data_IF_321081362194
#
_entry.id   IF_321081362194
#
_cell.length_a   1.000
_cell.length_b   1.000
_cell.length_c   1.000
_cell.angle_alpha   90.00
_cell.angle_beta   90.00
_cell.angle_gamma   90.00
#
_symmetry.space_group_name_H-M   'P 1'
#
loop_
_entity.id
_entity.type
_entity.pdbx_description
1 polymer ?
#
# COMPACT_ATOMS: atom_id res chain seq x y z
N UNK A 1 -7.57 9.87 -26.32
CA UNK A 1 -7.18 11.19 -25.67
C UNK A 1 -6.70 10.86 -24.27
N UNK A 2 -5.71 11.78 -23.78
CA UNK A 2 -5.11 11.90 -22.71
C UNK A 2 -5.86 12.42 -21.17
N UNK A 3 -6.44 13.09 -21.81
CA UNK A 3 -7.24 14.03 -20.62
C UNK A 3 -8.35 13.68 -21.01
N UNK A 4 -8.64 12.98 -21.39
CA UNK A 4 -10.14 11.68 -20.94
C UNK A 4 -9.95 10.69 -20.10
N UNK A 5 -8.64 9.95 -20.54
CA UNK A 5 -7.90 9.32 -19.62
C UNK A 5 -8.27 9.53 -18.15
N UNK A 6 -7.26 10.54 -18.31
CA UNK A 6 -7.12 11.56 -16.88
C UNK A 6 -8.44 11.44 -16.09
N UNK A 7 -9.36 12.17 -16.75
CA UNK A 7 -10.63 12.47 -15.99
C UNK A 7 -11.18 11.24 -15.39
N UNK A 8 -11.40 10.40 -16.00
CA UNK A 8 -11.86 8.92 -15.79
C UNK A 8 -10.97 8.31 -14.59
N UNK A 9 -9.96 8.24 -14.72
CA UNK A 9 -9.46 7.69 -13.39
C UNK A 9 -9.08 9.10 -12.19
N UNK A 10 -9.54 9.98 -12.64
CA UNK A 10 -10.00 10.95 -11.55
C UNK A 10 -11.21 10.38 -10.63
N UNK A 11 -11.94 10.44 -11.69
CA UNK A 11 -13.56 10.03 -11.33
C UNK A 11 -13.71 8.71 -10.78
N UNK A 12 -13.27 8.05 -11.29
CA UNK A 12 -12.97 6.40 -10.52
C UNK A 12 -12.48 6.57 -8.92
N UNK A 13 -11.11 7.31 -9.00
CA UNK A 13 -10.43 7.40 -7.57
C UNK A 13 -11.66 8.12 -6.69
N UNK A 14 -12.21 9.22 -7.12
CA UNK A 14 -12.89 9.63 -5.96
C UNK A 14 -14.26 9.07 -5.58
N UNK A 15 -14.68 7.98 -6.74
CA UNK A 15 -16.14 7.14 -6.47
C UNK A 15 -15.24 5.96 -5.03
N UNK A 16 -14.17 5.49 -5.52
CA UNK A 16 -13.72 4.61 -4.99
C UNK A 16 -13.09 4.89 -3.34
N UNK A 17 -12.59 5.86 -2.79
CA UNK A 17 -12.24 6.06 -1.75
C UNK A 17 -13.55 7.06 -0.77
N UNK A 18 -14.25 7.31 -1.16
CA UNK A 18 -15.60 7.92 -0.70
C UNK A 18 -17.24 7.10 -1.09
N UNK A 19 -16.58 5.68 -1.22
CA UNK A 19 -17.98 4.76 -1.45
C UNK A 19 -18.03 4.66 0.09
N UNK A 20 -19.40 4.84 0.57
CA UNK A 20 -20.24 4.21 2.11
C UNK A 20 -19.98 2.76 2.58
N UNK A 21 -19.48 2.05 1.68
CA UNK A 21 -19.69 0.73 2.19
C UNK A 21 -18.01 0.47 2.05
N UNK A 22 -16.96 -0.40 2.62
CA UNK A 22 -15.85 -0.67 2.12
C UNK A 22 -14.56 0.54 1.32
N UNK A 23 -14.75 2.09 1.72
CA UNK A 23 -14.19 3.01 0.63
C UNK A 23 -12.41 2.44 0.40
N UNK A 24 -11.45 2.99 -0.49
CA UNK A 24 -10.20 2.62 -0.51
C UNK A 24 -9.10 3.23 0.21
N UNK A 25 -9.64 3.58 1.49
CA UNK A 25 -8.24 3.93 2.08
C UNK A 25 -7.20 3.21 2.98
N UNK A 26 -6.43 3.63 3.01
CA UNK A 26 -4.97 3.15 3.46
C UNK A 26 -4.94 2.58 5.11
N UNK A 27 -5.21 1.83 5.81
CA UNK A 27 -5.59 1.15 7.24
C UNK A 27 -4.81 2.34 8.06
N UNK A 28 -5.06 2.49 9.48
CA UNK A 28 -3.95 3.35 10.01
C UNK A 28 -2.24 2.80 10.35
N UNK A 29 -2.07 2.05 10.03
CA UNK A 29 -0.84 0.93 10.47
C UNK A 29 -0.39 0.70 9.01
N UNK A 30 -1.41 1.01 7.51
CA UNK A 30 -0.42 0.72 6.95
C UNK A 30 0.81 1.64 6.21
N UNK A 31 1.71 0.90 5.59
CA UNK A 31 3.16 1.53 4.80
C UNK A 31 2.68 1.92 3.23
N UNK A 32 2.68 2.73 3.31
CA UNK A 32 2.93 3.42 1.71
C UNK A 32 3.72 3.58 0.67
N UNK A 33 3.77 2.58 0.04
CA UNK A 33 4.34 2.70 -1.56
C UNK A 33 4.92 3.27 -2.58
N UNK A 34 5.25 4.38 -2.78
CA UNK A 34 5.05 5.32 -4.37
C UNK A 34 5.63 4.60 -4.98
N UNK A 35 5.35 4.37 -6.00
CA UNK A 35 5.66 3.60 -6.95
C UNK A 35 6.07 4.65 -8.49
N UNK A 36 5.62 5.50 -8.56
CA UNK A 36 5.87 6.33 -9.82
C UNK A 36 6.92 6.65 -10.49
N UNK A 37 8.38 6.07 -9.54
CA UNK A 37 9.90 6.46 -10.38
C UNK A 37 10.52 5.07 -9.71
N UNK A 38 10.21 4.11 -9.82
CA UNK A 38 10.62 3.15 -9.63
C UNK A 38 10.26 1.73 -10.64
N UNK A 39 11.15 0.83 -10.78
CA UNK A 39 10.76 -0.47 -11.28
C UNK A 39 10.10 -1.42 -10.64
N UNK A 40 9.54 -2.42 -11.49
CA UNK A 40 9.15 -3.50 -10.49
C UNK A 40 9.83 -3.94 -9.78
N UNK A 41 11.24 -4.29 -9.91
CA UNK A 41 11.57 -5.01 -9.02
C UNK A 41 12.45 -4.17 -7.85
N UNK A 42 12.17 -3.06 -8.16
CA UNK A 42 12.42 -2.21 -6.37
C UNK A 42 11.17 -2.04 -5.60
N UNK A 43 10.28 -2.10 -6.22
CA UNK A 43 8.89 -1.95 -5.45
C UNK A 43 8.14 -3.58 -4.53
N UNK A 44 8.95 -4.50 -5.45
CA UNK A 44 8.83 -5.91 -4.63
C UNK A 44 9.85 -6.22 -4.03
N UNK A 45 10.94 -5.77 -4.29
CA UNK A 45 11.97 -5.65 -3.38
C UNK A 45 11.93 -4.76 -2.07
N UNK A 46 11.16 -4.00 -2.17
CA UNK A 46 10.89 -2.63 -0.95
C UNK A 46 9.83 -3.52 0.14
N UNK A 47 8.59 -4.27 -0.99
CA UNK A 47 7.59 -4.56 -0.06
C UNK A 47 7.95 -6.01 0.44
N UNK A 48 8.99 -7.22 -0.27
CA UNK A 48 9.31 -7.69 0.40
C UNK A 48 10.17 -7.80 1.85
N UNK A 49 11.28 -6.40 1.33
CA UNK A 49 11.99 -5.89 2.70
C UNK A 49 10.95 -5.82 4.10
N UNK A 50 9.88 -4.75 3.71
CA UNK A 50 8.92 -4.55 4.99
C UNK A 50 8.32 -5.01 5.70
N UNK A 51 8.10 -6.28 5.18
CA UNK A 51 7.19 -8.05 5.54
C UNK A 51 8.17 -8.89 6.34
N UNK A 52 9.28 -8.95 6.02
CA UNK A 52 10.41 -9.42 6.69
C UNK A 52 10.80 -8.87 8.00
N UNK A 53 10.78 -7.43 8.02
CA UNK A 53 11.19 -6.86 8.64
C UNK A 53 10.12 -6.99 9.95
N UNK A 54 8.92 -6.85 9.44
CA UNK A 54 7.97 -7.28 10.46
C UNK A 54 7.69 -9.06 11.00
N UNK A 55 7.71 -9.31 10.03
CA UNK A 55 8.06 -10.77 10.78
C UNK A 55 9.21 -11.22 11.63
N UNK A 56 10.32 -10.72 11.66
CA UNK A 56 11.56 -10.66 12.47
C UNK A 56 11.22 -9.94 14.04
N UNK A 57 10.18 -9.09 14.06
CA UNK A 57 9.70 -8.03 15.12
C UNK A 57 8.70 -8.78 16.01
N UNK A 58 7.65 -9.44 14.79
CA UNK A 58 7.05 -10.60 15.53
C UNK A 58 7.46 -11.51 16.72
N UNK A 59 8.00 -12.50 16.24
CA UNK A 59 9.12 -13.43 16.88
C UNK A 59 9.67 -13.19 17.57
N UNK A 60 10.74 -11.82 17.88
CA UNK A 60 10.96 -11.17 19.13
C UNK A 60 10.17 -10.74 20.40
N UNK A 61 9.36 -10.65 19.38
CA UNK A 61 7.92 -10.41 20.57
C UNK A 61 7.43 -11.49 21.35
N UNK A 62 7.70 -12.68 20.94
CA UNK A 62 6.74 -13.76 20.99
C UNK A 62 7.76 -14.55 21.97
N UNK A 63 9.56 -14.64 22.19
CA UNK A 63 10.18 -14.90 23.08
C UNK A 63 10.43 -14.45 23.86
N UNK A 64 10.15 -13.44 24.54
CA UNK A 64 10.00 -12.38 25.61
C UNK A 64 9.13 -12.61 26.60
N UNK A 65 8.25 -13.44 26.20
CA UNK A 65 7.08 -14.28 26.99
C UNK A 65 7.66 -15.60 28.02
N UNK A 66 8.27 -15.77 28.57
CA UNK A 66 8.53 -16.84 29.06
C UNK A 66 8.90 -16.67 30.64
#
# INVERSE_FOLDING_TARGET
>A
DYDETLREIIARDRRDSTRELSPLNPAPDAIIITTDQKSLTEVISEAIGLVRERLRKGDASAAGRG
#
